data_IF_195093562521
#
_entry.id   IF_195093562521
#
_cell.length_a   1.000
_cell.length_b   1.000
_cell.length_c   1.000
_cell.angle_alpha   90.00
_cell.angle_beta   90.00
_cell.angle_gamma   90.00
#
_symmetry.space_group_name_H-M   'P 1'
#
loop_
_entity.id
_entity.type
_entity.pdbx_description
1 polymer ?
#
# COMPACT_ATOMS: atom_id res chain seq x y z
N UNK A 1 -19.25 -15.14 16.99
CA UNK A 1 -17.77 -15.43 17.11
C UNK A 1 -16.92 -14.78 15.50
N UNK A 2 -18.14 -15.31 15.04
CA UNK A 2 -17.69 -14.72 12.99
C UNK A 2 -17.68 -13.39 13.38
N UNK A 3 -18.88 -12.72 14.08
CA UNK A 3 -18.46 -10.77 14.12
C UNK A 3 -17.14 -10.07 15.18
N UNK A 4 -16.71 -11.12 15.72
CA UNK A 4 -15.52 -10.77 16.49
C UNK A 4 -14.19 -11.01 16.32
N UNK A 5 -14.62 -11.95 14.94
CA UNK A 5 -13.16 -11.71 13.92
C UNK A 5 -12.97 -10.49 12.49
N UNK A 6 -14.26 -10.68 12.62
CA UNK A 6 -14.49 -9.55 11.94
C UNK A 6 -14.15 -8.08 12.41
N UNK A 7 -14.77 -7.55 13.55
CA UNK A 7 -14.42 -6.62 14.12
C UNK A 7 -12.81 -6.33 14.76
N UNK A 8 -12.11 -7.46 15.13
CA UNK A 8 -10.49 -7.38 15.05
C UNK A 8 -9.93 -6.89 13.60
N UNK A 9 -10.35 -7.04 12.30
CA UNK A 9 -9.95 -7.37 10.98
C UNK A 9 -9.94 -5.61 10.90
N UNK A 10 -10.89 -5.06 11.18
CA UNK A 10 -11.43 -3.95 10.61
C UNK A 10 -10.17 -2.92 11.36
N UNK A 11 -10.19 -2.80 12.89
CA UNK A 11 -9.05 -2.12 13.67
C UNK A 11 -10.16 -0.45 14.06
N UNK A 12 -10.12 -0.45 15.66
CA UNK A 12 -10.81 0.58 15.77
C UNK A 12 -10.08 1.96 15.09
N UNK A 13 -8.50 1.84 14.73
CA UNK A 13 -7.82 2.88 14.49
C UNK A 13 -7.48 2.95 13.34
N UNK A 14 -8.19 2.60 12.15
CA UNK A 14 -7.99 2.12 10.69
C UNK A 14 -8.40 3.74 10.07
N UNK A 15 -9.65 4.09 10.63
CA UNK A 15 -9.60 5.81 9.61
C UNK A 15 -8.62 6.10 9.77
N UNK A 16 -7.59 6.62 10.85
CA UNK A 16 -6.85 7.67 11.53
C UNK A 16 -5.52 7.02 11.17
N UNK A 17 -5.32 5.73 10.13
CA UNK A 17 -3.99 5.55 9.97
C UNK A 17 -3.44 5.98 8.47
N UNK A 18 -2.63 6.22 8.11
CA UNK A 18 -1.86 6.81 7.10
C UNK A 18 -2.07 5.68 5.73
N UNK A 19 -2.33 6.02 4.79
CA UNK A 19 -2.73 6.29 3.69
C UNK A 19 -2.17 4.50 3.04
N UNK A 20 -0.97 4.36 2.80
CA UNK A 20 -0.90 2.85 2.48
C UNK A 20 -1.13 1.66 3.46
N UNK A 21 -1.23 1.97 4.75
CA UNK A 21 -1.90 1.79 5.95
C UNK A 21 -2.71 0.85 6.01
N UNK A 22 -4.06 1.67 4.90
CA UNK A 22 -5.31 1.64 4.67
C UNK A 22 -5.44 0.80 3.55
N UNK A 23 -4.87 1.05 2.43
CA UNK A 23 -4.96 0.73 1.12
C UNK A 23 -4.34 -0.74 1.37
N UNK A 24 -3.26 -1.21 2.19
CA UNK A 24 -2.86 -2.90 2.69
C UNK A 24 -3.97 -3.50 3.17
N UNK A 25 -4.40 -2.79 3.97
CA UNK A 25 -5.45 -3.45 5.28
C UNK A 25 -6.47 -4.11 4.22
N UNK A 26 -6.90 -2.95 3.14
CA UNK A 26 -7.94 -3.26 2.08
C UNK A 26 -7.97 -4.09 1.43
N UNK A 27 -6.92 -4.07 0.38
CA UNK A 27 -5.93 -5.21 -0.15
C UNK A 27 -5.87 -7.00 0.36
N UNK A 28 -5.74 -7.00 2.17
CA UNK A 28 -5.83 -8.53 2.32
C UNK A 28 -7.58 -8.67 2.91
N UNK A 29 -8.00 -7.95 3.31
CA UNK A 29 -9.38 -8.02 3.22
C UNK A 29 -10.00 -8.84 1.94
N UNK A 30 -9.72 -8.17 0.88
CA UNK A 30 -10.08 -8.66 -0.38
C UNK A 30 -9.44 -9.74 -0.77
N UNK A 31 -8.11 -9.74 -0.99
CA UNK A 31 -7.11 -10.90 -1.72
C UNK A 31 -6.64 -11.85 -0.91
N UNK A 32 -6.94 -11.84 0.78
CA UNK A 32 -5.91 -12.55 1.53
C UNK A 32 -6.83 -12.39 2.52
N UNK A 33 -7.85 -12.66 3.19
CA UNK A 33 -8.10 -12.46 4.64
C UNK A 33 -7.91 -13.42 5.76
N UNK A 34 -7.59 -14.63 4.93
CA UNK A 34 -6.93 -15.71 5.82
C UNK A 34 -5.53 -15.30 6.80
N UNK A 35 -4.77 -14.27 5.93
CA UNK A 35 -3.57 -13.66 6.57
C UNK A 35 -3.91 -12.77 7.58
N UNK A 36 -5.04 -11.52 6.81
CA UNK A 36 -5.60 -10.72 7.57
C UNK A 36 -5.71 -11.31 9.44
N UNK A 37 -7.00 -12.37 9.38
CA UNK A 37 -6.91 -13.04 10.80
C UNK A 37 -6.05 -12.93 11.28
N UNK A 38 -5.29 -14.08 10.69
CA UNK A 38 -3.39 -14.28 11.28
C UNK A 38 -3.17 -13.60 12.13
N UNK A 39 -2.90 -12.52 11.46
CA UNK A 39 -1.69 -11.18 11.90
C UNK A 39 -3.05 -10.12 13.09
N UNK A 40 -4.49 -10.53 12.65
CA UNK A 40 -5.03 -9.71 13.87
C UNK A 40 -5.14 -10.60 15.21
N UNK A 41 -5.25 -12.14 15.35
CA UNK A 41 -5.20 -12.94 16.07
C UNK A 41 -3.82 -12.97 17.04
N UNK A 42 -2.56 -12.87 16.14
CA UNK A 42 -1.30 -12.66 16.87
C UNK A 42 -1.02 -11.27 17.44
N UNK A 43 -1.83 -10.34 17.24
CA UNK A 43 -1.60 -8.99 17.81
C UNK A 43 -0.85 -8.25 17.03
N UNK A 44 0.05 -8.91 15.89
CA UNK A 44 0.51 -7.99 15.14
C UNK A 44 -0.01 -7.19 14.10
N UNK A 45 -0.86 -7.38 13.58
CA UNK A 45 -1.59 -6.36 12.54
C UNK A 45 -1.32 -4.98 12.55
N UNK A 46 -1.42 -4.40 13.74
CA UNK A 46 -1.03 -2.93 13.30
C UNK A 46 0.47 -2.41 13.11
N UNK A 47 1.26 -2.98 13.80
CA UNK A 47 2.68 -3.08 13.79
C UNK A 47 3.32 -3.12 12.00
N UNK A 48 2.68 -4.71 11.66
CA UNK A 48 3.08 -4.94 10.14
C UNK A 48 2.29 -4.09 9.44
N UNK A 49 1.33 -2.97 9.36
CA UNK A 49 0.24 -2.21 8.40
C UNK A 49 1.21 -1.34 8.33
N UNK A 50 1.69 -0.78 9.42
CA UNK A 50 2.65 0.52 9.87
C UNK A 50 3.95 0.23 8.79
N UNK A 51 4.71 -0.89 9.41
CA UNK A 51 5.54 -1.04 8.91
C UNK A 51 5.77 -1.11 7.17
N UNK A 52 4.64 -1.82 6.81
CA UNK A 52 4.28 -1.80 5.50
C UNK A 52 4.54 -0.32 4.76
N UNK A 53 3.74 0.99 5.58
CA UNK A 53 3.51 2.18 5.04
C UNK A 53 4.67 2.48 5.17
N UNK A 54 5.47 2.61 6.11
CA UNK A 54 6.93 3.26 5.86
C UNK A 54 7.91 2.84 4.40
N UNK A 55 7.56 1.81 4.22
CA UNK A 55 8.35 1.29 3.30
C UNK A 55 7.93 1.38 1.91
N UNK A 56 6.46 1.79 1.77
CA UNK A 56 5.84 2.20 0.71
C UNK A 56 6.00 3.50 0.35
N UNK A 57 5.91 4.39 1.66
CA UNK A 57 6.85 5.82 1.78
C UNK A 57 7.46 6.14 0.78
N UNK A 58 8.77 5.02 1.08
CA UNK A 58 10.17 5.64 0.64
C UNK A 58 10.17 4.59 -1.08
N UNK A 59 9.45 3.85 -1.15
CA UNK A 59 9.21 3.65 -2.58
C UNK A 59 8.70 4.46 -3.50
N UNK A 60 7.59 4.66 -2.77
CA UNK A 60 6.87 6.47 -3.77
C UNK A 60 8.12 7.49 -3.86
N UNK A 61 8.75 7.48 -2.92
CA UNK A 61 9.87 8.78 -3.19
C UNK A 61 10.67 7.62 -4.67
N UNK A 62 10.89 7.21 -4.26
CA UNK A 62 12.02 6.82 -5.48
C UNK A 62 11.40 6.42 -6.41
N UNK A 63 10.42 5.89 -6.57
CA UNK A 63 9.67 5.49 -7.89
C UNK A 63 8.93 6.88 -8.65
N UNK A 64 8.81 8.33 -7.71
CA UNK A 64 8.83 9.51 -8.07
C UNK A 64 9.96 10.13 -8.93
N UNK A 65 11.42 9.74 -8.01
CA UNK A 65 12.50 10.49 -8.77
C UNK A 65 12.64 10.01 -9.85
N UNK A 66 12.82 8.83 -9.65
CA UNK A 66 12.95 7.97 -10.92
C UNK A 66 12.08 8.21 -12.41
N UNK A 67 11.02 8.99 -12.34
CA UNK A 67 9.79 9.55 -13.00
C UNK A 67 9.99 10.58 -13.40
N UNK A 68 10.75 11.12 -12.56
CA UNK A 68 11.31 12.59 -12.70
C UNK A 68 12.76 12.87 -13.52
N UNK A 69 13.66 11.87 -13.52
CA UNK A 69 14.71 11.69 -14.36
C UNK A 69 14.67 11.37 -15.71
N UNK A 70 13.29 10.28 -16.13
CA UNK A 70 12.82 10.11 -17.32
C UNK A 70 12.10 11.04 -18.06
N UNK A 71 11.70 11.74 -17.13
CA UNK A 71 10.24 13.32 -17.89
C UNK A 71 10.80 14.36 -17.01
N UNK A 72 12.30 14.95 -17.84
CA UNK A 72 12.64 16.44 -17.37
C UNK A 72 12.36 17.19 -17.26
N UNK A 73 12.31 18.28 -16.73
CA UNK A 73 11.17 19.42 -16.33
C UNK A 73 11.85 20.38 -17.84
N UNK A 74 11.19 21.33 -18.02
CA UNK A 74 11.31 22.36 -19.14
C UNK A 74 12.25 23.27 -18.87
N UNK A 75 12.79 24.16 -19.10
CA UNK A 75 14.03 24.88 -18.83
C UNK A 75 13.07 26.24 -18.21
N UNK A 76 11.97 26.28 -18.93
CA UNK A 76 11.22 27.92 -17.94
C UNK A 76 10.04 27.02 -17.58
N UNK A 77 9.82 26.04 -16.98
CA UNK A 77 8.69 25.60 -16.78
C UNK A 77 7.66 26.33 -15.60
N UNK A 78 6.64 26.95 -15.29
CA UNK A 78 6.16 27.53 -14.56
C UNK A 78 5.70 26.40 -13.51
N UNK A 79 5.25 27.42 -12.30
CA UNK A 79 4.69 26.48 -10.90
C UNK A 79 3.42 25.78 -11.71
N UNK A 80 2.79 26.05 -12.15
CA UNK A 80 1.73 25.48 -12.37
C UNK A 80 1.96 24.11 -13.21
N UNK A 81 3.09 24.15 -14.42
CA UNK A 81 3.64 22.94 -14.78
C UNK A 81 4.66 22.40 -13.79
N UNK A 82 5.26 22.71 -12.88
CA UNK A 82 6.33 22.42 -11.77
C UNK A 82 4.98 21.46 -10.96
N UNK A 83 3.86 21.98 -10.93
CA UNK A 83 3.25 21.35 -10.08
C UNK A 83 2.18 19.83 -10.72
N UNK A 84 1.92 20.32 -11.97
CA UNK A 84 1.13 18.98 -12.59
C UNK A 84 2.41 18.24 -12.90
N UNK A 85 3.73 18.48 -13.23
CA UNK A 85 4.66 16.95 -13.55
C UNK A 85 4.88 16.46 -12.23
N UNK A 86 5.11 17.15 -10.66
CA UNK A 86 5.01 16.48 -9.64
C UNK A 86 3.91 15.73 -9.27
N UNK A 87 2.49 16.13 -9.70
CA UNK A 87 1.66 14.99 -9.48
C UNK A 87 1.55 14.05 -10.50
N UNK A 88 2.37 14.31 -11.42
CA UNK A 88 1.97 12.80 -12.87
C UNK A 88 3.08 11.98 -12.41
N UNK A 89 4.31 12.06 -11.55
CA UNK A 89 5.47 11.76 -10.79
C UNK A 89 4.55 10.78 -9.64
N UNK A 90 3.74 11.34 -8.76
CA UNK A 90 2.88 10.64 -7.96
C UNK A 90 2.12 9.45 -8.37
N UNK A 91 1.48 10.11 -9.06
CA UNK A 91 0.19 8.99 -9.48
C UNK A 91 0.68 8.07 -10.21
N UNK A 92 1.84 7.81 -11.12
CA UNK A 92 2.76 6.95 -11.16
C UNK A 92 3.21 6.24 -10.32
N UNK A 93 3.66 6.59 -9.45
CA UNK A 93 4.32 6.01 -8.05
C UNK A 93 3.32 4.96 -7.39
N UNK A 94 2.41 5.73 -6.93
CA UNK A 94 1.06 5.32 -6.64
C UNK A 94 0.92 3.82 -7.64
N UNK A 95 0.47 3.92 -8.60
CA UNK A 95 -0.49 2.55 -9.70
C UNK A 95 0.74 1.74 -9.85
N UNK A 96 2.28 2.05 -9.54
CA UNK A 96 2.86 0.88 -9.66
C UNK A 96 2.88 0.26 -8.11
N UNK A 97 3.02 0.97 -7.21
CA UNK A 97 2.70 0.22 -5.85
C UNK A 97 1.39 -0.25 -6.03
N UNK A 98 0.77 0.13 -6.24
CA UNK A 98 -1.19 -0.82 -5.75
C UNK A 98 -0.83 -2.41 -7.20
N UNK A 99 -0.39 -2.31 -8.18
CA UNK A 99 -0.18 -3.06 -9.01
C UNK A 99 0.67 -4.28 -7.73
N UNK A 100 2.31 -3.50 -7.68
CA UNK A 100 2.86 -4.21 -7.11
C UNK A 100 2.53 -5.17 -5.82
N UNK A 101 1.91 -4.58 -4.75
CA UNK A 101 0.68 -5.07 -3.92
C UNK A 101 0.21 -6.02 -4.13
N UNK A 102 -0.40 -5.69 -4.84
CA UNK A 102 -2.05 -6.49 -5.17
C UNK A 102 -1.35 -8.21 -5.67
N UNK A 103 -0.28 -7.68 -6.60
CA UNK A 103 0.31 -9.21 -7.07
C UNK A 103 1.09 -9.67 -5.81
N UNK A 104 1.86 -9.12 -4.93
CA UNK A 104 2.87 -9.52 -3.88
C UNK A 104 1.73 -10.40 -2.92
N UNK A 105 0.66 -9.86 -2.76
CA UNK A 105 -0.52 -10.48 -1.84
C UNK A 105 -1.48 -11.80 -2.68
N UNK A 106 -1.42 -11.46 -3.67
CA UNK A 106 -1.87 -12.64 -4.54
C UNK A 106 -0.62 -13.87 -4.57
N UNK A 107 0.21 -14.00 -4.59
CA UNK A 107 0.83 -15.04 -4.45
C UNK A 107 1.65 -15.36 -3.51
N UNK A 108 1.25 -14.62 -2.14
CA UNK A 108 1.74 -14.79 -0.93
C UNK A 108 0.52 -15.80 -0.60
N UNK A 109 -0.83 -15.66 -1.19
CA UNK A 109 -1.80 -16.59 -1.13
C UNK A 109 -1.71 -17.65 -1.82
N UNK A 110 -1.68 -17.52 -2.80
CA UNK A 110 -1.23 -19.01 -3.08
C UNK A 110 -0.43 -19.46 -2.84
N UNK A 111 0.77 -19.24 -2.80
CA UNK A 111 2.11 -20.10 -2.45
C UNK A 111 1.62 -20.62 -0.61
N UNK A 112 0.68 -20.12 -0.04
CA UNK A 112 -0.37 -20.82 1.54
C UNK A 112 -0.55 -21.67 1.16
N UNK A 113 -1.70 -21.43 0.25
CA UNK A 113 -2.68 -22.58 -0.21
C UNK A 113 -2.43 -23.61 -0.61
N UNK A 114 -0.69 -23.52 -1.27
CA UNK A 114 0.09 -24.66 -1.82
C UNK A 114 0.88 -25.10 -0.92
N UNK A 115 0.73 -24.94 0.40
CA UNK A 115 1.27 -25.56 1.33
C UNK A 115 0.25 -26.28 2.55
N UNK A 116 -0.59 -25.72 2.28
CA UNK A 116 -1.71 -26.09 3.29
C UNK A 116 -2.27 -27.58 2.71
#
# INVERSE_FOLDING_TARGET
MLTMDFEAMLLPELEQMPHWAQTYHQMLMELDPARLMQLSSSGELLKHLMSHHDQMVELELELMREWKLKHPAKENQTMQEAAGRNQQAKMHAKEVIREDMENSIRLYALETSQKA
#
